data_IF_514245569459
#
_entry.id   IF_514245569459
#
_cell.length_a   1.000
_cell.length_b   1.000
_cell.length_c   1.000
_cell.angle_alpha   90.00
_cell.angle_beta   90.00
_cell.angle_gamma   90.00
#
_symmetry.space_group_name_H-M   'P 1'
#
loop_
_entity.id
_entity.type
_entity.pdbx_description
1 polymer ?
#
# COMPACT_ATOMS: atom_id res chain seq x y z
N UNK A 1 5.49 -9.66 -35.53
CA UNK A 1 5.25 -10.72 -34.81
C UNK A 1 3.93 -10.54 -33.73
N UNK A 2 3.49 -12.04 -34.23
CA UNK A 2 2.43 -12.84 -34.52
C UNK A 2 1.28 -12.76 -33.00
N UNK A 3 0.29 -11.89 -33.22
CA UNK A 3 -0.48 -11.63 -31.68
C UNK A 3 -0.77 -13.29 -31.46
N UNK A 4 0.43 -13.86 -30.57
CA UNK A 4 -0.01 -14.66 -29.33
C UNK A 4 -0.78 -14.13 -28.01
N UNK A 5 -2.09 -14.24 -28.09
CA UNK A 5 -2.47 -14.46 -26.45
C UNK A 5 -2.07 -14.98 -25.96
N UNK A 6 -1.42 -14.48 -24.95
CA UNK A 6 -0.59 -15.40 -23.32
C UNK A 6 -1.38 -15.42 -22.78
N UNK A 7 -1.51 -16.49 -22.09
CA UNK A 7 -2.50 -17.08 -21.08
C UNK A 7 -1.83 -16.69 -19.65
N UNK A 8 -2.06 -15.17 -19.00
CA UNK A 8 -1.66 -15.35 -18.04
C UNK A 8 -2.90 -14.96 -16.51
N UNK A 9 -2.57 -15.90 -15.59
CA UNK A 9 -3.18 -16.05 -14.40
C UNK A 9 -2.31 -14.86 -13.69
N UNK A 10 -3.19 -14.50 -12.47
CA UNK A 10 -3.17 -13.88 -11.27
C UNK A 10 -3.67 -14.06 -10.32
N UNK A 11 -2.87 -14.06 -9.09
CA UNK A 11 -3.47 -14.67 -8.19
C UNK A 11 -3.63 -13.57 -7.03
N UNK A 12 -4.76 -13.73 -6.32
CA UNK A 12 -4.67 -12.49 -5.52
C UNK A 12 -5.53 -11.40 -6.61
N UNK A 13 -6.97 -10.44 -5.67
CA UNK A 13 -7.82 -9.65 -6.47
C UNK A 13 -7.39 -8.48 -5.49
N UNK A 14 -6.39 -8.39 -4.73
CA UNK A 14 -6.31 -6.80 -4.58
C UNK A 14 -5.87 -5.70 -5.07
N UNK A 15 -5.47 -4.76 -4.92
CA UNK A 15 -5.15 -3.21 -5.86
C UNK A 15 -4.16 -3.92 -6.61
N UNK A 16 -3.15 -4.49 -6.54
CA UNK A 16 -2.16 -5.40 -7.31
C UNK A 16 -2.35 -5.78 -8.51
N UNK A 17 -3.12 -6.78 -7.91
CA UNK A 17 -4.14 -7.86 -8.59
C UNK A 17 -5.07 -7.29 -9.66
N UNK A 18 -5.55 -6.73 -9.19
CA UNK A 18 -6.92 -6.09 -9.95
C UNK A 18 -6.51 -5.12 -10.90
N UNK A 19 -5.70 -4.29 -10.85
CA UNK A 19 -5.26 -3.20 -11.77
C UNK A 19 -3.95 -4.06 -12.60
N UNK A 20 -3.36 -5.11 -12.32
CA UNK A 20 -2.47 -5.69 -13.38
C UNK A 20 -3.30 -6.70 -14.38
N UNK A 21 -4.41 -7.29 -13.95
CA UNK A 21 -5.19 -8.03 -14.35
C UNK A 21 -5.71 -7.10 -15.30
N UNK A 22 -6.80 -6.14 -15.31
CA UNK A 22 -7.37 -5.41 -16.08
C UNK A 22 -6.14 -4.81 -16.80
N UNK A 23 -4.91 -4.37 -16.85
CA UNK A 23 -4.04 -3.76 -17.68
C UNK A 23 -3.80 -5.08 -18.95
N UNK A 24 -3.48 -6.24 -18.44
CA UNK A 24 -3.31 -6.99 -19.26
C UNK A 24 -4.36 -7.94 -19.92
N UNK A 25 -5.15 -7.90 -19.57
CA UNK A 25 -6.21 -8.74 -20.49
C UNK A 25 -6.75 -7.68 -21.70
N UNK A 26 -6.28 -6.61 -21.68
CA UNK A 26 -6.60 -5.78 -23.08
C UNK A 26 -6.03 -6.39 -24.37
N UNK A 27 -5.57 -7.31 -24.07
CA UNK A 27 -4.48 -8.32 -25.04
C UNK A 27 -4.25 -9.73 -24.64
N UNK A 28 -4.69 -10.28 -23.87
CA UNK A 28 -4.11 -11.12 -23.37
C UNK A 28 -5.50 -12.14 -22.74
N UNK A 29 -5.33 -13.07 -22.76
CA UNK A 29 -6.41 -14.05 -22.02
C UNK A 29 -5.48 -14.32 -20.46
N UNK A 30 -6.53 -13.61 -19.73
CA UNK A 30 -6.53 -13.04 -18.33
C UNK A 30 -7.11 -14.27 -17.25
N UNK A 31 -6.94 -14.69 -16.14
CA UNK A 31 -7.66 -15.81 -15.01
C UNK A 31 -7.34 -15.14 -14.11
N UNK A 32 -8.01 -14.50 -12.88
CA UNK A 32 -7.94 -13.98 -11.78
C UNK A 32 -8.48 -15.35 -11.26
N UNK A 33 -7.35 -15.71 -10.12
CA UNK A 33 -7.31 -16.48 -9.12
C UNK A 33 -7.66 -15.94 -7.82
N UNK A 34 -8.80 -15.94 -6.91
CA UNK A 34 -8.80 -15.78 -5.73
C UNK A 34 -9.43 -16.81 -5.10
N UNK A 35 -9.12 -17.06 -3.50
CA UNK A 35 -10.11 -18.18 -2.80
C UNK A 35 -11.32 -17.56 -2.36
N UNK A 36 -11.82 -16.07 -2.56
CA UNK A 36 -12.89 -15.77 -1.92
C UNK A 36 -13.46 -15.51 -3.01
N UNK A 37 -14.90 -16.46 -2.63
CA UNK A 37 -15.89 -17.07 -3.76
C UNK A 37 -17.14 -15.13 -4.38
N UNK A 38 -17.04 -14.51 -3.49
CA UNK A 38 -17.32 -13.37 -3.26
C UNK A 38 -16.56 -12.35 -4.65
N UNK A 39 -15.46 -12.42 -4.96
CA UNK A 39 -14.66 -11.42 -5.50
C UNK A 39 -14.75 -11.88 -6.72
N UNK A 40 -14.61 -13.74 -7.20
CA UNK A 40 -14.79 -14.16 -7.78
C UNK A 40 -15.96 -13.76 -8.77
N UNK A 41 -17.02 -14.35 -8.26
CA UNK A 41 -18.66 -13.40 -8.73
C UNK A 41 -18.46 -11.86 -9.26
N UNK A 42 -18.18 -11.03 -8.28
CA UNK A 42 -17.91 -9.46 -8.87
C UNK A 42 -17.09 -9.69 -9.79
N UNK A 43 -15.73 -9.91 -9.98
CA UNK A 43 -15.00 -9.92 -11.77
C UNK A 43 -15.59 -10.74 -12.59
N UNK A 44 -16.07 -12.06 -12.61
CA UNK A 44 -16.66 -12.23 -13.91
C UNK A 44 -18.11 -11.75 -14.08
N UNK A 45 -19.00 -10.92 -13.08
CA UNK A 45 -19.89 -9.63 -13.15
C UNK A 45 -19.11 -8.44 -13.55
N UNK A 46 -18.00 -7.99 -13.59
CA UNK A 46 -17.18 -7.10 -14.20
C UNK A 46 -17.22 -5.81 -13.16
N UNK A 47 -17.19 -6.35 -12.03
CA UNK A 47 -17.43 -5.61 -11.31
C UNK A 47 -15.68 -5.52 -10.09
N UNK A 48 -15.29 -4.47 -10.14
CA UNK A 48 -14.29 -4.53 -9.15
C UNK A 48 -14.03 -4.95 -7.72
N UNK A 49 -13.25 -5.10 -6.82
CA UNK A 49 -12.71 -6.04 -5.80
C UNK A 49 -12.15 -5.40 -4.93
N UNK A 50 -11.60 -4.06 -5.38
CA UNK A 50 -11.04 -2.51 -4.79
C UNK A 50 -11.78 -1.49 -5.54
N UNK A 51 -11.32 -0.36 -4.28
CA UNK A 51 -11.81 0.87 -5.13
C UNK A 51 -10.89 1.86 -5.38
N UNK A 52 -11.01 1.97 -6.68
CA UNK A 52 -10.27 2.48 -7.57
C UNK A 52 -11.55 3.29 -9.41
N UNK A 53 -11.35 4.06 -9.59
CA UNK A 53 -12.83 4.16 -10.48
C UNK A 53 -12.33 4.05 -11.95
N UNK A 54 -10.80 4.18 -12.50
CA UNK A 54 -10.47 3.77 -13.82
C UNK A 54 -10.22 2.28 -13.96
N UNK A 55 -10.26 1.62 -13.02
CA UNK A 55 -10.44 -0.14 -12.71
C UNK A 55 -11.94 -0.35 -13.27
N UNK A 56 -12.77 0.57 -12.26
CA UNK A 56 -14.21 0.55 -12.53
C UNK A 56 -14.75 0.90 -14.10
N UNK A 57 -14.06 1.76 -14.48
CA UNK A 57 -14.10 2.45 -16.26
C UNK A 57 -13.74 1.57 -16.72
N UNK A 58 -12.44 0.87 -17.08
CA UNK A 58 -12.39 -0.16 -17.79
C UNK A 58 -13.32 -1.73 -17.69
N UNK A 59 -13.26 -2.04 -16.14
CA UNK A 59 -14.32 -3.65 -16.61
C UNK A 59 -15.90 -3.04 -17.14
N UNK A 60 -16.14 -1.82 -17.41
CA UNK A 60 -17.81 -1.27 -17.66
C UNK A 60 -17.57 -1.33 -19.67
N UNK A 61 -16.73 -0.43 -19.57
CA UNK A 61 -16.21 0.42 -20.99
C UNK A 61 -15.22 -0.36 -21.80
N UNK A 62 -14.53 -1.41 -21.53
CA UNK A 62 -13.75 -2.17 -22.36
C UNK A 62 -14.14 -3.50 -22.47
N UNK A 63 -13.38 -4.04 -23.51
CA UNK A 63 -13.57 -5.41 -24.55
C UNK A 63 -12.09 -6.04 -23.33
N UNK A 64 -12.43 -6.87 -22.08
CA UNK A 64 -11.77 -7.58 -21.59
C UNK A 64 -11.44 -8.95 -21.85
N UNK A 65 -10.30 -9.13 -21.92
CA UNK A 65 -10.37 -11.35 -21.69
C UNK A 65 -10.12 -11.14 -20.31
N UNK A 66 -10.77 -11.19 -19.41
CA UNK A 66 -11.03 -11.17 -18.15
C UNK A 66 -11.77 -12.30 -17.40
N UNK A 67 -11.32 -13.52 -16.94
CA UNK A 67 -12.23 -14.16 -16.17
C UNK A 67 -11.49 -14.31 -14.72
N UNK A 68 -12.39 -14.98 -13.89
CA UNK A 68 -11.84 -15.03 -12.50
C UNK A 68 -12.70 -16.76 -12.05
N UNK A 69 -11.84 -17.40 -11.24
CA UNK A 69 -11.93 -18.98 -10.78
C UNK A 69 -11.55 -18.62 -8.90
N UNK A 70 -12.24 -19.41 -8.44
CA UNK A 70 -11.42 -20.11 -7.49
C UNK A 70 -10.65 -21.74 -7.26
N UNK A 71 -10.77 -21.70 -8.41
CA UNK A 71 -10.28 -23.06 -8.53
C UNK A 71 -8.67 -23.61 -9.33
N UNK A 72 -7.72 -23.90 -8.71
CA UNK A 72 -6.18 -23.50 -8.76
C UNK A 72 -6.18 -24.84 -10.38
N UNK A 73 -6.80 -25.48 -10.42
CA UNK A 73 -6.76 -26.45 -11.75
C UNK A 73 -6.83 -25.67 -13.02
N UNK A 74 -8.25 -24.88 -12.96
CA UNK A 74 -8.57 -24.10 -13.86
C UNK A 74 -7.18 -22.62 -13.73
N UNK A 75 -7.59 -22.08 -12.91
CA UNK A 75 -6.31 -21.50 -13.35
C UNK A 75 -4.57 -21.33 -13.65
N UNK A 76 -4.18 -22.18 -13.11
CA UNK A 76 -2.46 -22.41 -13.22
C UNK A 76 -2.22 -23.50 -14.23
N UNK A 77 -3.12 -24.63 -14.63
CA UNK A 77 -2.37 -25.52 -15.66
C UNK A 77 -2.11 -25.31 -16.81
N UNK A 78 -2.64 -24.37 -17.78
CA UNK A 78 -2.20 -23.95 -19.04
C UNK A 78 -1.53 -22.49 -18.96
N UNK A 79 -1.32 -22.13 -18.27
CA UNK A 79 -0.57 -20.33 -17.96
C UNK A 79 0.64 -20.15 -18.33
N UNK A 80 1.02 -19.45 -19.31
CA UNK A 80 2.29 -18.63 -19.72
C UNK A 80 2.87 -18.21 -18.47
N UNK A 81 2.50 -17.11 -17.88
CA UNK A 81 2.60 -16.45 -17.26
C UNK A 81 1.60 -16.74 -15.34
N UNK A 82 1.96 -16.80 -14.49
CA UNK A 82 1.67 -16.67 -12.93
C UNK A 82 2.14 -15.58 -12.20
N UNK A 83 1.59 -14.78 -11.80
CA UNK A 83 1.48 -13.58 -11.21
C UNK A 83 1.09 -13.38 -9.75
N UNK A 84 2.18 -13.54 -8.75
CA UNK A 84 2.20 -13.28 -7.50
C UNK A 84 1.33 -12.34 -6.87
N UNK A 85 0.01 -11.89 -6.86
CA UNK A 85 -0.28 -10.53 -5.72
C UNK A 85 -1.31 -10.84 -4.78
N UNK A 86 -0.19 -11.59 -3.32
CA UNK A 86 -0.72 -12.15 -2.41
C UNK A 86 -0.55 -10.92 -1.17
N UNK A 87 -1.00 -11.31 -0.06
CA UNK A 87 -0.39 -10.25 0.87
C UNK A 87 0.65 -11.30 1.49
N UNK A 88 1.55 -10.25 1.80
CA UNK A 88 2.29 -10.16 2.75
C UNK A 88 2.54 -9.41 4.24
N UNK A 89 2.51 -9.69 4.95
CA UNK A 89 2.11 -8.89 6.35
C UNK A 89 3.42 -9.09 7.02
N UNK A 90 3.61 -7.64 7.43
CA UNK A 90 4.85 -8.25 8.71
C UNK A 90 4.65 -8.94 9.82
N UNK A 91 5.29 -9.80 10.35
CA UNK A 91 5.11 -10.74 11.49
C UNK A 91 6.24 -9.91 12.41
N UNK A 92 5.14 -9.65 13.80
CA UNK A 92 6.44 -8.86 14.68
C UNK A 92 7.10 -9.50 15.53
N UNK A 93 6.78 -11.31 15.64
CA UNK A 93 7.37 -11.98 16.65
C UNK A 93 8.48 -12.62 16.02
N UNK A 94 8.69 -12.70 14.52
CA UNK A 94 9.45 -13.31 13.47
C UNK A 94 10.38 -12.17 12.83
N UNK A 95 9.95 -11.00 13.63
CA UNK A 95 11.01 -9.99 12.66
C UNK A 95 10.76 -9.86 11.48
N UNK A 96 10.00 -10.32 10.36
CA UNK A 96 10.13 -10.47 8.92
C UNK A 96 8.39 -10.44 7.98
N UNK A 97 8.15 -10.40 6.75
CA UNK A 97 7.35 -10.79 6.35
C UNK A 97 7.23 -12.28 6.25
N UNK A 98 5.77 -12.30 6.83
CA UNK A 98 5.04 -13.57 6.78
C UNK A 98 4.73 -14.00 5.07
N UNK A 99 5.81 -14.80 4.44
CA UNK A 99 5.75 -15.39 3.38
C UNK A 99 4.88 -16.79 3.00
N UNK A 100 4.32 -17.44 4.30
CA UNK A 100 4.22 -18.33 4.01
C UNK A 100 2.31 -19.02 2.97
N UNK A 101 1.66 -18.12 2.81
CA UNK A 101 0.78 -17.87 2.11
C UNK A 101 1.54 -18.19 0.22
N UNK A 102 1.70 -16.87 0.18
CA UNK A 102 2.71 -16.88 -1.03
C UNK A 102 3.48 -18.27 -1.83
N UNK A 103 4.49 -18.50 -0.89
CA UNK A 103 5.21 -19.78 -0.88
C UNK A 103 4.87 -21.12 -0.96
N UNK A 104 3.19 -21.38 -0.09
CA UNK A 104 2.73 -22.36 -0.37
C UNK A 104 1.66 -22.13 -1.92
N UNK A 105 1.24 -21.04 -2.38
CA UNK A 105 0.99 -20.68 -3.68
C UNK A 105 1.40 -21.11 -4.82
N UNK A 106 3.21 -20.62 -4.58
CA UNK A 106 4.11 -20.88 -5.65
C UNK A 106 4.15 -22.35 -5.65
N UNK A 107 4.32 -23.31 -4.67
CA UNK A 107 3.99 -24.42 -4.65
C UNK A 107 3.51 -25.54 -5.43
N UNK A 108 2.05 -24.83 -5.33
CA UNK A 108 0.74 -25.01 -6.26
C UNK A 108 0.84 -25.32 -7.84
N UNK A 109 1.66 -23.81 -7.94
CA UNK A 109 2.09 -23.29 -9.41
C UNK A 109 2.53 -24.30 -10.14
N UNK A 110 3.91 -24.41 -9.01
CA UNK A 110 5.21 -25.35 -9.84
C UNK A 110 4.83 -27.16 -9.49
N UNK A 111 3.65 -27.08 -8.98
CA UNK A 111 3.45 -28.45 -9.31
C UNK A 111 2.55 -29.50 -9.89
N UNK A 112 1.57 -27.62 -10.29
CA UNK A 112 0.43 -28.09 -11.76
C UNK A 112 1.02 -27.85 -13.07
N UNK A 113 2.10 -26.77 -12.97
CA UNK A 113 2.32 -26.47 -14.58
C UNK A 113 4.06 -26.61 -14.72
N UNK A 114 4.27 -27.34 -14.83
CA UNK A 114 6.01 -26.97 -15.18
C UNK A 114 6.72 -26.28 -16.04
N UNK A 115 6.07 -25.86 -16.64
CA UNK A 115 6.28 -24.15 -17.51
C UNK A 115 6.44 -23.04 -17.72
N UNK A 116 5.35 -22.52 -16.83
CA UNK A 116 4.88 -21.43 -16.76
C UNK A 116 6.28 -20.70 -15.87
N UNK A 117 6.11 -19.45 -15.81
CA UNK A 117 7.05 -18.34 -15.14
C UNK A 117 6.12 -17.84 -14.26
N UNK A 118 6.61 -17.74 -13.19
CA UNK A 118 5.72 -17.31 -11.60
C UNK A 118 6.52 -16.44 -11.14
N UNK A 119 5.82 -14.98 -11.35
CA UNK A 119 6.25 -13.89 -11.23
C UNK A 119 5.84 -13.01 -9.96
N UNK A 120 6.44 -12.99 -8.81
CA UNK A 120 6.23 -12.54 -7.80
C UNK A 120 6.00 -10.87 -7.44
N UNK A 121 4.95 -10.16 -7.42
CA UNK A 121 4.51 -8.90 -7.21
C UNK A 121 4.39 -8.93 -5.95
N UNK A 122 4.18 -9.24 -5.12
CA UNK A 122 4.03 -9.01 -3.73
C UNK A 122 5.24 -8.67 -2.97
N UNK A 123 5.54 -7.72 -1.87
CA UNK A 123 6.87 -7.66 -1.58
C UNK A 123 7.40 -8.18 -0.14
N UNK A 124 8.10 -8.52 -0.68
CA UNK A 124 8.92 -9.92 -0.02
C UNK A 124 10.37 -9.51 0.54
N UNK A 125 11.10 -10.15 1.61
CA UNK A 125 12.31 -10.15 1.80
C UNK A 125 12.97 -10.37 0.89
N UNK A 126 14.38 -9.28 1.06
CA UNK A 126 15.85 -9.35 0.08
C UNK A 126 16.45 -10.69 0.21
N UNK A 127 16.73 -11.82 -1.17
CA UNK A 127 16.91 -13.05 -1.44
C UNK A 127 16.18 -14.10 -1.21
N UNK A 128 14.77 -13.70 -0.96
CA UNK A 128 13.62 -14.82 -0.94
C UNK A 128 13.35 -15.30 -1.99
N UNK A 129 13.53 -14.47 -3.49
CA UNK A 129 13.20 -15.39 -4.44
C UNK A 129 14.19 -16.18 -5.04
N UNK A 130 15.46 -15.79 -4.40
CA UNK A 130 16.71 -17.10 -4.97
C UNK A 130 16.20 -18.42 -3.79
N UNK A 131 16.09 -18.10 -2.58
CA UNK A 131 15.41 -19.30 -1.67
C UNK A 131 14.52 -20.13 -2.16
N UNK A 132 13.50 -19.40 -3.00
CA UNK A 132 12.47 -19.97 -3.31
C UNK A 132 12.63 -20.72 -4.99
N UNK A 133 13.24 -20.35 -5.47
CA UNK A 133 14.77 -21.08 -6.74
C UNK A 133 15.37 -21.88 -5.94
N UNK A 134 15.97 -21.89 -4.90
CA UNK A 134 16.73 -22.94 -4.50
C UNK A 134 15.86 -24.50 -3.74
N UNK A 135 14.57 -23.42 -2.96
CA UNK A 135 13.49 -25.28 -2.59
C UNK A 135 13.27 -25.51 -4.21
N UNK A 136 12.91 -25.06 -4.90
CA UNK A 136 11.61 -25.60 -6.16
C UNK A 136 12.74 -26.54 -7.18
N UNK A 137 13.92 -26.14 -6.97
CA UNK A 137 15.31 -26.17 -8.01
C UNK A 137 14.54 -25.40 -9.40
N UNK A 138 14.50 -24.42 -9.17
CA UNK A 138 13.47 -23.80 -11.28
C UNK A 138 14.25 -22.45 -11.07
N UNK A 139 14.31 -22.22 -12.32
CA UNK A 139 15.18 -21.16 -12.20
C UNK A 139 13.71 -19.88 -12.95
N UNK A 140 12.44 -20.63 -12.86
CA UNK A 140 11.55 -19.66 -13.31
C UNK A 140 10.66 -18.75 -12.18
N UNK A 141 10.94 -18.69 -11.25
CA UNK A 141 10.32 -17.87 -9.73
C UNK A 141 11.22 -16.53 -10.46
N UNK A 142 10.87 -15.73 -11.02
CA UNK A 142 10.98 -14.18 -11.01
C UNK A 142 10.27 -12.85 -10.17
N UNK A 143 10.74 -11.64 -10.20
CA UNK A 143 10.43 -11.09 -9.28
C UNK A 143 10.64 -9.40 -10.00
N UNK A 144 9.43 -9.37 -10.27
CA UNK A 144 8.59 -7.75 -10.42
C UNK A 144 8.48 -6.92 -9.35
N UNK A 145 8.77 -6.05 -8.86
CA UNK A 145 7.74 -5.11 -8.07
C UNK A 145 6.92 -4.10 -8.73
N UNK A 146 6.63 -3.87 -7.94
CA UNK A 146 4.99 -2.83 -8.12
C UNK A 146 5.80 -1.58 -7.42
N UNK A 147 4.76 0.14 -8.08
CA UNK A 147 5.14 1.19 -7.18
C UNK A 147 3.81 1.64 -7.46
N UNK A 148 2.70 1.31 -7.23
CA UNK A 148 1.21 1.97 -7.29
C UNK A 148 1.07 2.64 -6.00
N UNK A 149 -0.24 3.43 -6.49
CA UNK A 149 -0.94 3.68 -5.15
C UNK A 149 -2.07 3.27 -4.77
N UNK A 150 -2.65 2.76 -3.64
CA UNK A 150 -3.94 2.75 -3.51
C UNK A 150 -5.34 3.62 -4.16
N UNK A 151 -5.96 3.19 -4.95
CA UNK A 151 -7.01 3.99 -5.38
C UNK A 151 -6.74 4.75 -6.71
N UNK A 152 -5.25 4.27 -6.91
CA UNK A 152 -4.74 5.01 -8.10
C UNK A 152 -4.12 3.86 -8.95
N UNK A 153 -4.38 2.66 -8.59
CA UNK A 153 -3.45 1.86 -8.97
C UNK A 153 -3.53 1.21 -10.54
N UNK A 154 -4.55 1.54 -10.94
CA UNK A 154 -4.90 1.05 -12.70
C UNK A 154 -3.91 2.30 -13.33
N UNK A 155 -4.05 3.49 -12.97
CA UNK A 155 -3.18 4.44 -13.41
C UNK A 155 -1.88 4.74 -13.46
N UNK A 156 -1.34 4.37 -12.35
CA UNK A 156 0.13 4.18 -12.30
C UNK A 156 1.17 2.59 -12.82
N UNK A 157 0.18 1.86 -13.03
CA UNK A 157 -0.10 0.72 -13.73
C UNK A 157 0.21 1.11 -15.31
N UNK A 158 -0.50 1.99 -15.96
CA UNK A 158 -0.64 2.87 -17.15
C UNK A 158 0.80 3.67 -17.72
N UNK A 159 1.14 4.33 -16.41
CA UNK A 159 1.67 5.25 -16.44
C UNK A 159 3.13 5.04 -15.31
N UNK A 160 3.56 3.75 -15.65
CA UNK A 160 4.61 3.83 -14.60
C UNK A 160 5.83 4.65 -14.61
N UNK A 161 6.21 4.69 -13.61
CA UNK A 161 7.77 5.52 -13.91
C UNK A 161 8.81 5.38 -14.37
N UNK A 162 8.70 3.78 -13.76
CA UNK A 162 9.66 2.30 -14.20
C UNK A 162 9.12 1.55 -14.20
N UNK A 163 9.43 0.45 -15.00
CA UNK A 163 9.44 -1.23 -14.98
C UNK A 163 10.62 -1.49 -14.88
N UNK A 164 10.58 -2.45 -13.47
CA UNK A 164 11.47 -3.44 -13.44
C UNK A 164 11.66 -5.28 -13.23
N UNK A 165 12.36 -5.65 -14.17
CA UNK A 165 12.35 -7.17 -14.21
C UNK A 165 13.62 -7.48 -13.39
N UNK A 166 13.45 -8.64 -11.89
CA UNK A 166 14.49 -9.01 -11.67
C UNK A 166 15.14 -10.45 -11.63
N UNK A 167 15.14 -10.08 -13.12
CA UNK A 167 15.70 -11.33 -13.68
C UNK A 167 16.39 -10.98 -15.11
N UNK A 168 17.60 -11.64 -15.65
CA UNK A 168 18.19 -11.45 -17.62
C UNK A 168 17.62 -12.45 -17.97
N UNK A 169 16.74 -13.22 -17.93
CA UNK A 169 16.25 -15.17 -18.65
C UNK A 169 15.41 -14.15 -19.84
N UNK A 170 14.89 -15.44 -20.48
CA UNK A 170 14.00 -14.83 -21.71
C UNK A 170 13.04 -14.87 -21.41
N UNK A 171 12.48 -15.63 -20.10
CA UNK A 171 10.82 -15.68 -19.70
C UNK A 171 11.04 -13.58 -19.23
N UNK A 172 12.25 -13.22 -18.43
CA UNK A 172 11.82 -12.01 -17.89
C UNK A 172 11.87 -10.78 -18.89
N UNK A 173 12.36 -11.64 -19.85
CA UNK A 173 12.77 -10.48 -21.06
C UNK A 173 11.51 -10.38 -21.70
N UNK A 174 10.73 -11.58 -22.22
CA UNK A 174 9.15 -11.43 -22.28
C UNK A 174 8.47 -10.74 -21.63
N UNK A 175 8.10 -10.79 -20.25
CA UNK A 175 7.52 -10.19 -19.54
C UNK A 175 7.53 -8.52 -19.22
N UNK A 176 9.00 -8.27 -19.12
CA UNK A 176 9.32 -7.17 -19.11
C UNK A 176 8.46 -6.48 -20.76
N UNK A 177 8.90 -7.04 -21.67
CA UNK A 177 8.46 -6.60 -22.76
C UNK A 177 6.42 -6.34 -22.57
N UNK A 178 6.08 -7.59 -22.23
CA UNK A 178 4.53 -7.73 -21.78
C UNK A 178 4.03 -6.37 -21.21
N UNK A 179 4.93 -5.92 -20.01
CA UNK A 179 4.36 -4.68 -19.46
C UNK A 179 4.80 -3.60 -19.91
N UNK A 180 5.36 -3.11 -20.92
CA UNK A 180 6.15 -2.07 -21.38
C UNK A 180 4.76 -2.06 -23.06
N UNK A 181 4.39 -3.29 -23.40
CA UNK A 181 3.22 -2.85 -24.13
C UNK A 181 1.82 -2.73 -24.05
N UNK A 182 1.94 -2.42 -22.64
CA UNK A 182 0.79 -1.91 -22.24
C UNK A 182 0.38 -0.89 -21.34
N UNK A 183 1.80 -0.53 -21.33
CA UNK A 183 2.24 1.24 -20.79
C UNK A 183 1.62 2.22 -21.68
N UNK A 184 1.62 3.22 -21.51
CA UNK A 184 0.86 4.45 -22.29
C UNK A 184 2.22 5.50 -22.35
N UNK A 185 3.25 5.32 -21.61
CA UNK A 185 3.97 6.35 -21.20
C UNK A 185 5.27 5.36 -21.79
N UNK A 186 6.49 5.71 -22.55
CA UNK A 186 7.52 5.50 -22.69
C UNK A 186 8.81 5.49 -21.19
N UNK A 187 7.94 4.53 -20.47
CA UNK A 187 8.79 4.32 -19.07
C UNK A 187 9.91 3.49 -19.44
N UNK A 188 11.16 3.40 -18.35
CA UNK A 188 12.50 2.64 -18.89
C UNK A 188 11.72 0.84 -17.94
N UNK A 189 12.38 0.22 -18.90
CA UNK A 189 12.37 -0.98 -18.71
C UNK A 189 14.08 -1.41 -17.95
N UNK A 190 13.99 -1.79 -17.17
CA UNK A 190 15.44 -2.28 -16.20
C UNK A 190 15.60 -3.64 -15.74
N UNK A 191 16.20 -3.92 -16.20
CA UNK A 191 16.53 -5.63 -15.92
C UNK A 191 17.71 -5.73 -14.99
N UNK A 192 17.90 -6.75 -13.38
CA UNK A 192 18.55 -6.65 -12.74
C UNK A 192 18.74 -8.06 -12.04
N UNK A 193 19.24 -8.37 -10.94
CA UNK A 193 19.24 -9.53 -10.19
C UNK A 193 17.81 -9.37 -9.39
N UNK A 194 17.39 -10.48 -8.68
CA UNK A 194 16.24 -10.47 -8.35
C UNK A 194 16.22 -10.00 -7.21
N UNK A 195 17.44 -9.41 -6.18
CA UNK A 195 17.80 -9.49 -5.31
C UNK A 195 18.16 -7.82 -5.05
N UNK A 196 18.76 -7.39 -6.11
CA UNK A 196 18.13 -6.03 -6.36
C UNK A 196 17.17 -5.30 -6.68
N UNK A 197 16.18 -5.96 -7.28
CA UNK A 197 14.46 -5.37 -7.23
C UNK A 197 14.04 -5.12 -6.15
N UNK A 198 14.09 -7.05 -5.35
CA UNK A 198 13.68 -6.49 -4.13
C UNK A 198 14.01 -5.59 -3.15
N UNK A 199 15.92 -5.27 -3.30
CA UNK A 199 16.15 -4.43 -2.88
C UNK A 199 15.61 -2.51 -2.62
N UNK A 200 15.39 -2.62 -4.30
CA UNK A 200 14.63 -1.49 -5.15
C UNK A 200 13.48 -1.26 -4.17
N UNK A 201 12.60 -2.02 -4.02
CA UNK A 201 11.61 -2.01 -3.87
C UNK A 201 11.20 -1.38 -1.64
N UNK A 202 12.01 -2.17 -1.12
CA UNK A 202 11.89 -2.03 0.29
C UNK A 202 12.97 -0.55 0.83
N UNK A 203 13.98 -0.41 -0.23
CA UNK A 203 14.42 0.91 0.07
C UNK A 203 13.99 2.12 -0.66
N UNK A 204 12.96 2.03 -1.74
CA UNK A 204 12.18 2.68 -2.52
C UNK A 204 10.90 3.76 -1.31
N UNK A 205 10.61 2.34 -0.91
CA UNK A 205 9.56 2.51 0.33
C UNK A 205 10.02 3.40 1.76
N UNK A 206 11.34 2.87 1.84
CA UNK A 206 11.93 3.38 3.34
C UNK A 206 12.10 4.67 2.74
N UNK A 207 12.79 5.15 1.78
CA UNK A 207 13.08 6.44 1.29
C UNK A 207 11.48 7.42 1.52
N UNK A 208 10.83 6.82 0.66
CA UNK A 208 9.33 7.57 0.72
C UNK A 208 8.99 8.04 2.48
N UNK A 209 8.99 6.97 3.22
CA UNK A 209 8.49 7.17 4.48
C UNK A 209 9.42 8.17 5.53
N UNK A 210 10.76 7.78 4.84
CA UNK A 210 11.80 9.00 5.65
C UNK A 210 12.03 10.59 5.30
N UNK A 211 11.29 10.64 3.91
CA UNK A 211 10.82 12.02 3.88
C UNK A 211 9.77 12.47 4.59
N UNK A 212 8.29 11.94 4.67
CA UNK A 212 7.67 11.78 5.78
C UNK A 212 8.37 11.94 6.93
N UNK A 213 8.69 11.24 7.62
CA UNK A 213 9.30 11.12 8.98
C UNK A 213 10.28 12.66 9.30
N UNK A 214 10.56 13.09 8.05
CA UNK A 214 11.44 14.72 8.27
C UNK A 214 10.63 15.69 8.44
N UNK A 215 9.73 15.75 7.35
CA UNK A 215 8.38 16.78 7.69
C UNK A 215 7.65 16.63 8.76
N UNK A 216 7.65 15.46 9.69
CA UNK A 216 6.74 15.44 10.63
C UNK A 216 8.02 15.59 11.50
N UNK A 217 9.02 15.28 11.63
CA UNK A 217 10.21 16.32 12.91
C UNK A 217 10.20 17.52 12.80
N UNK A 218 9.85 18.37 11.09
CA UNK A 218 9.99 19.66 11.53
C UNK A 218 9.05 20.28 11.37
N UNK A 219 7.33 19.75 11.60
CA UNK A 219 6.36 20.27 11.94
C UNK A 219 6.12 20.08 13.23
N UNK A 220 7.16 18.64 14.29
CA UNK A 220 7.03 18.64 16.08
C UNK A 220 7.58 20.23 16.04
N UNK A 221 9.16 20.21 15.88
CA UNK A 221 9.49 21.36 16.01
C UNK A 221 9.03 22.54 15.84
N UNK A 222 8.17 23.09 14.82
CA UNK A 222 7.17 24.23 14.87
C UNK A 222 6.04 24.61 15.46
N UNK A 223 6.13 23.57 15.64
CA UNK A 223 4.78 23.48 16.62
C UNK A 223 4.75 23.54 18.29
N UNK A 224 6.27 23.09 18.52
CA UNK A 224 7.05 23.38 19.85
C UNK A 224 7.80 24.56 20.49
N UNK A 225 7.63 25.56 18.89
CA UNK A 225 8.23 26.49 18.72
C UNK A 225 7.38 27.73 18.73
N UNK A 226 6.13 27.27 18.69
CA UNK A 226 5.21 28.42 17.64
C UNK A 226 5.72 28.76 16.33
N UNK A 227 5.84 28.51 15.40
CA UNK A 227 6.16 28.62 14.09
C UNK A 227 5.30 28.36 13.44
N UNK A 228 5.19 29.00 12.16
CA UNK A 228 4.62 28.64 10.93
C UNK A 228 4.72 27.34 10.06
N UNK A 229 4.63 25.92 10.49
CA UNK A 229 4.89 24.87 9.94
C UNK A 229 5.08 25.20 7.81
N UNK A 230 3.77 25.74 7.35
CA UNK A 230 3.42 25.72 6.52
C UNK A 230 4.41 26.99 5.63
N UNK A 231 4.98 27.74 5.73
CA UNK A 231 6.30 28.71 5.49
C UNK A 231 7.31 27.95 5.61
N UNK A 232 7.82 27.24 6.29
CA UNK A 232 9.48 26.36 6.34
C UNK A 232 9.23 25.48 5.42
N UNK A 233 8.02 25.04 5.32
CA UNK A 233 8.18 23.60 4.25
C UNK A 233 8.16 24.61 2.59
N UNK A 234 7.53 25.69 2.16
CA UNK A 234 7.22 26.26 1.19
C UNK A 234 8.53 26.80 1.08
N UNK A 235 9.31 27.38 2.00
CA UNK A 235 10.69 27.85 1.73
C UNK A 235 11.74 26.77 1.03
N UNK A 236 11.71 25.76 2.07
CA UNK A 236 12.56 24.35 1.89
C UNK A 236 12.28 24.23 0.71
N UNK A 237 10.85 23.72 -0.06
CA UNK A 237 10.74 22.98 -1.29
C UNK A 237 10.71 24.06 -2.25
N UNK A 238 10.93 25.34 -2.31
CA UNK A 238 11.36 25.91 -3.68
C UNK A 238 12.97 25.35 -3.94
N UNK A 239 13.55 24.61 -2.82
CA UNK A 239 14.71 23.94 -3.84
C UNK A 239 14.47 22.77 -4.36
N UNK A 240 14.66 22.91 -6.16
CA UNK A 240 14.59 21.53 -6.74
C UNK A 240 15.19 20.04 -6.51
N UNK A 241 16.13 20.41 -5.70
CA UNK A 241 16.74 18.94 -4.86
C UNK A 241 15.84 18.81 -3.92
N UNK A 242 15.15 19.34 -3.32
CA UNK A 242 14.33 19.06 -2.18
C UNK A 242 13.10 18.73 -2.73
N UNK A 243 12.21 19.88 -3.80
CA UNK A 243 10.82 19.46 -4.05
C UNK A 243 9.97 19.47 -3.30
N UNK A 244 8.58 18.85 -3.57
CA UNK A 244 7.31 19.22 -3.08
C UNK A 244 6.93 17.87 -2.64
N UNK A 245 7.60 16.71 -3.01
CA UNK A 245 6.88 15.41 -2.91
C UNK A 245 7.11 14.79 -1.54
N UNK A 246 6.19 14.43 -1.37
CA UNK A 246 5.81 13.67 0.20
C UNK A 246 6.34 14.43 1.42
N UNK A 247 6.55 16.22 1.55
CA UNK A 247 6.45 16.92 2.23
C UNK A 247 5.37 17.26 2.80
N UNK A 248 4.27 17.15 2.84
CA UNK A 248 2.94 17.03 3.55
C UNK A 248 3.14 16.32 4.85
N UNK A 249 2.99 16.95 6.58
CA UNK A 249 3.36 16.55 7.34
C UNK A 249 1.68 16.04 7.93
N UNK A 250 2.08 14.55 9.02
CA UNK A 250 1.16 13.49 9.51
C UNK A 250 0.94 13.63 10.86
N UNK A 251 0.26 12.33 11.37
CA UNK A 251 0.18 11.75 12.63
C UNK A 251 1.05 10.77 12.65
N UNK A 252 1.91 10.52 11.64
CA UNK A 252 2.93 9.62 11.32
C UNK A 252 2.66 9.11 9.83
N UNK A 253 4.00 8.84 9.10
CA UNK A 253 3.73 7.70 7.89
C UNK A 253 3.13 6.59 8.58
N UNK A 254 1.85 6.14 7.18
CA UNK A 254 1.03 4.90 7.83
C UNK A 254 0.48 4.41 6.17
N UNK A 255 -0.33 3.83 6.19
CA UNK A 255 -1.07 3.09 5.40
C UNK A 255 -0.13 1.48 5.37
N UNK A 256 -0.47 0.78 4.30
CA UNK A 256 -0.46 -0.67 4.51
C UNK A 256 1.36 -1.24 4.12
N UNK A 257 1.99 -0.29 3.19
CA UNK A 257 2.96 -0.49 2.62
C UNK A 257 4.28 0.16 3.65
N UNK A 258 4.18 1.53 3.88
CA UNK A 258 5.16 1.73 4.53
C UNK A 258 5.63 1.44 5.56
N UNK A 259 4.58 1.20 6.24
CA UNK A 259 4.87 0.60 7.91
C UNK A 259 5.82 -0.81 8.15
N UNK A 260 5.54 -1.89 6.45
CA UNK A 260 6.03 -2.87 7.14
C UNK A 260 6.91 -3.07 6.61
N UNK A 261 7.25 -1.94 5.58
CA UNK A 261 8.18 -1.96 4.33
C UNK A 261 9.46 -1.50 4.95
N UNK A 262 9.24 -0.45 5.76
CA UNK A 262 10.55 0.01 6.63
C UNK A 262 11.19 -0.89 7.47
N UNK A 263 10.24 -1.75 8.76
CA UNK A 263 10.28 -3.10 8.86
C UNK A 263 10.79 -3.84 8.77
N UNK A 264 10.96 -4.11 7.64
CA UNK A 264 11.26 -5.59 6.82
C UNK A 264 12.72 -5.36 6.23
N UNK A 265 12.98 -3.75 5.77
CA UNK A 265 13.91 -3.22 5.39
C UNK A 265 15.24 -3.29 6.51
N UNK A 266 15.00 -3.12 7.58
CA UNK A 266 15.35 -2.80 9.01
C UNK A 266 15.96 -4.32 9.67
N UNK A 267 14.83 -5.49 9.37
CA UNK A 267 15.38 -6.61 9.67
C UNK A 267 16.33 -6.90 8.94
N UNK A 268 16.28 -7.00 7.05
CA UNK A 268 17.66 -7.24 6.54
C UNK A 268 18.91 -6.66 7.04
N UNK A 269 18.77 -6.18 7.86
CA UNK A 269 20.27 -4.74 7.71
C UNK A 269 21.31 -6.09 8.84
N UNK A 270 20.76 -7.01 9.49
CA UNK A 270 21.43 -7.96 10.69
C UNK A 270 22.63 -7.37 10.97
N UNK A 271 23.50 -7.82 10.43
CA UNK A 271 24.93 -7.27 10.52
C UNK A 271 25.56 -6.40 10.23
N UNK A 272 24.47 -5.65 8.91
CA UNK A 272 25.11 -4.53 8.15
C UNK A 272 24.89 -2.77 9.17
N UNK A 273 26.09 -2.50 9.19
CA UNK A 273 26.16 -0.83 9.95
C UNK A 273 25.05 0.08 9.54
N UNK A 274 24.20 0.44 10.45
CA UNK A 274 22.92 1.42 9.83
C UNK A 274 22.83 1.86 11.38
N UNK A 275 22.13 3.21 10.96
CA UNK A 275 21.73 4.12 12.06
C UNK A 275 20.45 4.68 11.81
N UNK A 276 20.06 5.10 10.55
CA UNK A 276 19.01 5.90 9.71
C UNK A 276 18.28 4.95 9.27
N UNK A 277 18.21 3.73 9.05
CA UNK A 277 17.02 3.11 8.76
C UNK A 277 16.08 2.66 10.46
N UNK A 278 16.35 2.52 11.16
CA UNK A 278 16.12 2.36 12.44
C UNK A 278 15.15 3.54 12.79
N UNK A 279 16.74 5.06 12.25
CA UNK A 279 15.81 5.99 13.33
C UNK A 279 14.26 6.35 12.28
N UNK A 280 14.36 5.93 11.55
CA UNK A 280 12.93 5.75 10.29
C UNK A 280 12.00 5.11 10.80
N UNK A 281 11.79 4.16 11.36
CA UNK A 281 11.11 3.15 12.35
C UNK A 281 10.87 4.12 13.93
N UNK A 282 11.62 4.61 14.57
CA UNK A 282 11.69 5.09 15.77
C UNK A 282 11.36 6.17 15.63
N UNK A 283 11.09 7.21 14.56
CA UNK A 283 10.97 8.27 14.50
C UNK A 283 9.40 8.73 14.36
N UNK A 284 8.50 7.58 13.32
CA UNK A 284 7.23 7.00 13.39
C UNK A 284 6.66 6.92 14.59
N UNK A 285 7.37 6.02 15.43
CA UNK A 285 6.94 5.86 16.72
C UNK A 285 6.86 7.13 17.83
N UNK A 286 7.85 7.59 17.81
CA UNK A 286 8.35 9.20 18.34
C UNK A 286 6.78 10.14 18.04
N UNK A 287 6.60 10.47 16.51
CA UNK A 287 6.00 11.53 16.08
C UNK A 287 4.06 11.14 17.02
N UNK A 288 3.84 9.66 16.88
CA UNK A 288 2.33 9.60 17.05
C UNK A 288 2.85 9.76 18.70
N UNK A 289 3.43 9.60 19.98
CA UNK A 289 3.79 9.48 20.88
C UNK A 289 3.45 10.71 20.96
N UNK A 290 4.71 12.16 20.38
CA UNK A 290 4.45 13.88 20.37
C UNK A 290 2.94 13.67 20.04
N UNK A 291 1.62 13.82 19.04
CA UNK A 291 0.54 14.13 18.82
C UNK A 291 -0.07 13.54 19.79
N UNK A 292 -0.32 12.30 20.31
CA UNK A 292 -0.86 12.21 21.92
C UNK A 292 -0.54 13.24 22.64
N UNK A 293 0.27 13.25 22.81
CA UNK A 293 0.70 14.26 23.92
C UNK A 293 -0.02 15.72 23.56
N UNK A 294 0.12 16.28 22.80
CA UNK A 294 -0.41 17.70 22.58
C UNK A 294 -2.07 17.47 22.18
N UNK A 295 -2.62 15.82 22.07
CA UNK A 295 -3.99 16.16 22.36
C UNK A 295 -4.52 15.98 24.04
N UNK A 296 -3.44 15.06 24.53
CA UNK A 296 -3.77 15.16 25.76
C UNK A 296 -3.63 16.38 26.78
N UNK A 297 -2.65 17.14 26.36
CA UNK A 297 -2.55 18.30 27.23
C UNK A 297 -3.71 19.87 26.67
N UNK A 298 -4.55 19.64 25.86
CA UNK A 298 -5.23 20.40 25.08
C UNK A 298 -6.16 20.64 26.13
N UNK A 299 -6.25 20.19 27.11
CA UNK A 299 -7.45 20.15 28.37
C UNK A 299 -8.74 19.77 27.69
N UNK A 300 -8.81 19.21 26.48
CA UNK A 300 -10.49 19.13 26.08
C UNK A 300 -10.68 17.71 26.95
N UNK A 301 -12.00 17.64 27.21
CA UNK A 301 -12.31 16.28 28.19
C UNK A 301 -13.28 15.53 27.02
N UNK A 302 -13.03 15.85 25.76
CA UNK A 302 -14.00 14.62 24.66
C UNK A 302 -13.53 15.09 23.72
N UNK A 303 -12.56 13.87 22.83
CA UNK A 303 -12.27 13.75 21.56
C UNK A 303 -12.56 12.41 20.39
N UNK A 304 -13.01 13.30 19.07
CA UNK A 304 -13.54 12.78 18.22
C UNK A 304 -12.16 12.12 17.19
N UNK A 305 -12.41 11.16 16.65
CA UNK A 305 -11.80 10.29 15.62
C UNK A 305 -12.71 10.26 14.34
N UNK A 306 -12.43 10.99 13.06
CA UNK A 306 -12.74 11.34 12.24
C UNK A 306 -12.33 10.26 11.24
N UNK A 307 -12.76 9.16 11.07
CA UNK A 307 -12.24 8.06 10.18
C UNK A 307 -11.06 7.82 10.54
N UNK A 308 -10.98 6.40 10.25
CA UNK A 308 -9.71 5.66 10.53
C UNK A 308 -8.94 5.03 9.30
N UNK A 309 -9.08 5.78 8.22
CA UNK A 309 -8.47 5.44 6.88
C UNK A 309 -7.23 6.66 6.54
N UNK A 310 -5.90 6.16 6.50
CA UNK A 310 -4.83 6.96 5.92
C UNK A 310 -5.45 8.25 4.52
N UNK A 311 -5.94 7.43 3.77
CA UNK A 311 -6.17 7.85 2.20
C UNK A 311 -7.16 8.08 2.09
N UNK A 312 -7.40 8.99 1.47
CA UNK A 312 -9.04 10.01 0.81
C UNK A 312 -9.21 8.33 -0.04
N UNK A 313 -10.49 8.14 0.05
CA UNK A 313 -10.61 7.05 -1.43
C UNK A 313 -10.71 5.24 -0.88
N UNK A 314 -9.54 5.32 0.39
CA UNK A 314 -9.23 3.66 0.92
C UNK A 314 -10.15 3.40 1.77
N UNK A 315 -9.93 2.17 1.34
CA UNK A 315 -11.32 1.01 2.25
C UNK A 315 -10.15 0.65 3.70
N UNK A 316 -9.15 0.74 3.45
CA UNK A 316 -8.30 -0.54 3.99
C UNK A 316 -7.55 0.62 5.30
N UNK A 317 -8.32 0.40 6.87
CA UNK A 317 -8.24 0.46 7.90
C UNK A 317 -6.20 -0.06 8.18
N UNK A 318 -5.99 -1.12 7.81
CA UNK A 318 -4.60 -1.14 8.66
C UNK A 318 -3.42 -0.44 8.47
N UNK A 319 -2.91 -0.39 9.14
CA UNK A 319 -1.92 0.52 9.86
C UNK A 319 -1.97 1.89 9.83
N UNK A 320 -3.04 2.46 9.72
CA UNK A 320 -3.70 4.27 9.80
C UNK A 320 -2.62 4.67 10.98
N UNK A 321 -1.63 5.74 10.63
CA UNK A 321 -1.37 6.49 11.97
C UNK A 321 -1.98 6.63 13.30
N UNK A 322 -3.69 7.22 12.58
CA UNK A 322 -4.53 7.30 13.84
C UNK A 322 -4.86 6.62 14.86
N UNK A 323 -5.26 5.30 14.39
CA UNK A 323 -5.62 4.39 15.27
C UNK A 323 -4.33 4.04 16.47
N UNK A 324 -2.81 3.96 15.85
CA UNK A 324 -1.96 4.44 17.09
C UNK A 324 -1.77 5.47 17.85
N UNK A 325 -2.59 6.42 17.89
CA UNK A 325 -3.05 7.75 18.37
C UNK A 325 -4.26 7.38 19.36
N UNK A 326 -5.28 6.82 18.86
CA UNK A 326 -6.38 6.37 19.58
C UNK A 326 -5.76 5.41 20.93
N UNK A 327 -4.69 4.45 20.89
CA UNK A 327 -4.23 3.18 21.59
C UNK A 327 -3.55 4.00 22.63
N UNK A 328 -2.68 5.45 22.77
CA UNK A 328 -1.69 6.52 23.33
C UNK A 328 -2.71 6.70 24.16
N UNK A 329 -4.08 7.18 23.78
CA UNK A 329 -4.73 8.29 24.50
C UNK A 329 -5.47 7.54 25.49
N UNK A 330 -5.38 5.87 24.90
CA UNK A 330 -7.11 5.29 25.99
C UNK A 330 -6.97 5.06 27.36
N UNK A 331 -5.78 4.83 27.92
CA UNK A 331 -5.44 5.24 29.16
C UNK A 331 -5.67 6.89 30.11
N UNK A 332 -6.06 8.00 29.03
CA UNK A 332 -6.08 8.81 29.46
C UNK A 332 -7.95 9.08 30.35
N UNK A 333 -8.02 10.16 30.74
CA UNK A 333 -9.13 10.20 30.95
C UNK A 333 -10.42 10.99 30.08
N UNK A 334 -9.76 11.02 29.15
CA UNK A 334 -10.33 12.03 27.96
C UNK A 334 -11.32 11.04 27.35
N UNK A 335 -13.01 11.19 27.06
CA UNK A 335 -13.86 9.98 26.40
C UNK A 335 -13.57 10.67 24.86
N UNK A 336 -13.62 9.55 24.52
CA UNK A 336 -13.39 9.23 22.70
C UNK A 336 -14.25 8.61 21.96
N UNK A 337 -15.02 8.95 20.62
CA UNK A 337 -15.72 8.95 19.75
C UNK A 337 -14.71 8.77 18.38
N UNK A 338 -15.88 7.55 17.71
CA UNK A 338 -14.87 7.40 15.91
C UNK A 338 -16.13 7.72 15.58
N UNK A 339 -15.96 8.23 14.37
CA UNK A 339 -16.86 8.27 13.73
C UNK A 339 -16.21 7.50 12.03
N UNK A 340 -16.74 6.72 11.57
CA UNK A 340 -16.14 5.72 10.44
C UNK A 340 -17.34 4.99 10.03
N UNK A 341 -17.81 5.89 8.76
CA UNK A 341 -18.90 5.24 8.01
C UNK A 341 -18.82 3.74 7.12
N UNK A 342 -17.47 3.27 6.91
CA UNK A 342 -17.43 1.76 6.42
C UNK A 342 -17.48 0.58 7.49
N UNK A 343 -17.19 1.10 8.74
CA UNK A 343 -17.33 0.59 9.82
C UNK A 343 -18.67 -0.17 10.15
N UNK A 344 -19.01 -1.22 10.27
CA UNK A 344 -20.34 -1.23 10.98
C UNK A 344 -20.90 -2.06 12.68
N UNK A 345 -19.72 -2.45 13.02
CA UNK A 345 -19.32 -2.38 14.89
C UNK A 345 -19.81 -1.04 15.52
N UNK A 346 -20.37 -1.25 16.33
CA UNK A 346 -20.51 -0.53 17.33
C UNK A 346 -19.57 0.30 18.06
N UNK A 347 -18.30 -0.46 18.45
CA UNK A 347 -17.11 -0.26 18.58
C UNK A 347 -16.35 -0.53 17.91
N UNK A 348 -14.85 0.13 18.46
CA UNK A 348 -13.46 -0.05 17.90
C UNK A 348 -12.36 0.30 18.65
N UNK A 349 -11.96 -0.85 19.10
CA UNK A 349 -10.58 -1.10 20.07
C UNK A 349 -11.67 -0.72 21.43
N UNK A 350 -12.34 -0.48 21.48
CA UNK A 350 -13.12 -0.28 22.93
C UNK A 350 -13.27 1.31 22.58
N UNK A 351 -13.27 1.97 21.66
CA UNK A 351 -13.94 2.98 21.62
C UNK A 351 -15.36 3.28 20.98
N UNK A 352 -16.32 4.15 21.65
CA UNK A 352 -17.79 4.12 20.79
C UNK A 352 -17.94 4.42 19.14
N UNK A 353 -18.41 3.80 18.25
CA UNK A 353 -18.21 4.36 17.14
C UNK A 353 -19.76 5.05 16.43
N UNK A 354 -19.77 6.61 16.55
CA UNK A 354 -21.11 7.01 16.45
C UNK A 354 -21.52 7.57 14.84
N UNK A 355 -22.65 6.89 14.41
CA UNK A 355 -23.58 6.48 12.76
C UNK A 355 -23.35 8.35 12.67
N UNK A 356 -24.03 8.57 13.50
CA UNK A 356 -24.59 9.89 12.58
C UNK A 356 -23.89 11.64 13.29
N UNK A 357 -22.93 11.64 12.15
CA UNK A 357 -21.89 12.38 11.85
C UNK A 357 -22.40 14.17 12.64
N UNK A 358 -23.75 14.72 12.69
CA UNK A 358 -24.47 15.40 13.83
C UNK A 358 -23.98 15.79 15.12
N UNK A 359 -24.24 13.85 15.62
CA UNK A 359 -23.94 13.99 16.83
C UNK A 359 -22.57 13.47 17.23
N UNK A 360 -21.74 13.21 16.00
CA UNK A 360 -19.97 12.71 16.42
C UNK A 360 -19.66 14.33 16.85
N UNK A 361 -19.89 15.50 15.76
CA UNK A 361 -19.54 16.45 15.94
C UNK A 361 -20.23 17.70 17.14
N UNK A 362 -21.27 17.17 17.90
CA UNK A 362 -21.73 18.01 18.85
C UNK A 362 -21.28 16.86 20.43
N UNK A 363 -20.51 15.74 20.11
CA UNK A 363 -20.04 14.86 21.17
C UNK A 363 -18.51 14.97 20.92
N UNK A 364 -17.72 15.53 20.56
CA UNK A 364 -16.65 16.26 20.31
C UNK A 364 -16.05 17.62 20.70
N UNK A 365 -15.33 17.97 21.42
CA UNK A 365 -14.76 18.93 21.53
C UNK A 365 -13.88 19.47 20.85
N UNK A 366 -12.93 18.35 20.40
CA UNK A 366 -11.38 18.23 19.58
C UNK A 366 -11.67 17.51 18.03
N UNK A 367 -12.00 17.77 17.27
CA UNK A 367 -11.89 16.29 16.27
C UNK A 367 -10.39 16.15 15.15
N UNK A 368 -10.21 14.84 15.39
CA UNK A 368 -9.04 14.45 15.08
C UNK A 368 -9.03 13.58 13.94
N UNK A 369 -8.53 14.58 12.97
CA UNK A 369 -8.60 13.72 11.48
C UNK A 369 -7.64 13.88 10.59
N UNK A 370 -6.87 12.92 9.96
CA UNK A 370 -5.68 12.65 9.24
C UNK A 370 -6.21 13.23 7.70
N UNK A 371 -6.85 13.36 7.66
CA UNK A 371 -7.26 14.46 6.17
C UNK A 371 -8.78 15.36 6.44
N UNK A 372 -8.81 16.41 5.83
CA UNK A 372 -9.91 17.32 6.21
C UNK A 372 -10.93 17.10 5.33
N UNK A 373 -12.47 16.91 5.31
CA UNK A 373 -13.39 16.45 4.78
C UNK A 373 -13.87 17.73 4.97
N UNK A 374 -15.03 17.73 3.63
CA UNK A 374 -15.87 19.17 3.49
C UNK A 374 -17.32 18.78 4.66
N UNK A 375 -17.19 17.85 4.82
CA UNK A 375 -18.37 17.42 6.20
C UNK A 375 -17.35 17.75 7.77
N UNK A 376 -16.36 18.59 7.50
CA UNK A 376 -16.23 19.14 8.90
C UNK A 376 -16.16 20.52 8.95
N UNK A 377 -16.20 21.12 7.35
CA UNK A 377 -16.38 22.69 7.25
C UNK A 377 -16.97 23.25 8.50
N UNK A 378 -18.01 22.87 8.83
CA UNK A 378 -18.86 23.80 10.32
C UNK A 378 -18.26 23.89 11.50
N UNK A 379 -17.59 22.63 11.71
CA UNK A 379 -16.74 22.99 12.76
C UNK A 379 -15.43 23.13 12.91
N UNK A 380 -14.82 23.84 12.02
CA UNK A 380 -13.65 24.01 11.38
C UNK A 380 -12.58 23.80 12.27
N UNK A 381 -13.36 25.10 13.56
CA UNK A 381 -12.07 25.36 14.59
C UNK A 381 -11.89 24.43 15.99
N UNK A 382 -12.79 22.93 16.11
CA UNK A 382 -12.73 21.96 16.64
C UNK A 382 -11.62 20.62 15.73
N UNK A 383 -11.06 21.43 14.52
CA UNK A 383 -10.25 20.35 13.69
C UNK A 383 -8.66 20.67 14.36
N UNK A 384 -8.19 19.27 14.28
CA UNK A 384 -6.84 19.29 14.55
C UNK A 384 -6.46 18.05 13.65
N UNK A 385 -5.47 18.75 12.59
CA UNK A 385 -5.58 18.18 11.82
C UNK A 385 -3.40 18.62 10.84
N UNK A 386 -2.85 17.27 10.43
CA UNK A 386 -1.73 18.05 10.09
C UNK A 386 -1.48 18.05 8.56
N UNK A 387 -2.70 17.70 8.31
CA UNK A 387 -2.74 17.79 6.61
C UNK A 387 -2.84 19.73 6.31
N UNK A 388 -1.65 19.77 6.32
CA UNK A 388 -1.53 21.54 6.35
C UNK A 388 -1.41 22.21 4.32
N UNK A 389 -1.01 20.80 3.50
CA UNK A 389 -1.27 21.08 2.14
C UNK A 389 -2.63 20.76 1.61
N UNK A 390 -3.75 19.76 2.13
CA UNK A 390 -4.99 19.75 1.69
C UNK A 390 -4.37 18.82 0.52
N UNK A 391 -3.18 18.02 0.40
CA UNK A 391 -3.45 17.50 -0.66
C UNK A 391 -2.83 15.71 -0.27
N UNK A 392 -3.83 14.87 -1.50
CA UNK A 392 -3.71 13.75 -0.93
C UNK A 392 -1.72 12.84 -1.32
#
# INVERSE_FOLDING_TARGET
MKKNNLKITVAGSGYVGMSISTLLSQKNLVTVFDIDESRVKKINNRQSTVRDELIDEYLLKKELNLTATNNQDVAYKDADFVLMALPTDFDEKENSFDTSILDQEIKSVIEKNNKCFVIIKSTIPIGHTNNLRNIFNTNRILYSPEFLREGNALADNLNPSRIIVGDYTEGAQIFGKLLKSVSKNNSNLIYMSSSEAESVKLFSNSYLAMRVAFFNELDSFALSKNLKTKNIIDGMSMDNRIGSDYNNPSFGYGGYCLPKDTKQLLSNFDNVPQSLIKSIVDSNKKRKDFIADKIINSGKKSVGFYRLIMKSGSDNFRAAAIQGIIKRIKNSKIKMYIYEPLLNDEEFDNVSVIKDIEEFKSRSELIITNRISEDLKDVSEKIFSRDIFLNN
#
